data_IF_088315113315
#
_entry.id   IF_088315113315
#
_cell.length_a   1.000
_cell.length_b   1.000
_cell.length_c   1.000
_cell.angle_alpha   90.00
_cell.angle_beta   90.00
_cell.angle_gamma   90.00
#
_symmetry.space_group_name_H-M   'P 1'
#
loop_
_entity.id
_entity.type
_entity.pdbx_description
1 polymer ?
#
# COMPACT_ATOMS: atom_id res chain seq x y z
N UNK A 1 20.31 -5.44 17.12
CA UNK A 1 19.46 -4.44 15.91
C UNK A 1 20.20 -3.54 15.64
N UNK A 2 21.09 -3.68 14.21
CA UNK A 2 21.98 -2.50 14.23
C UNK A 2 20.86 -1.18 13.75
N UNK A 3 21.56 0.09 14.15
CA UNK A 3 20.80 1.52 13.66
C UNK A 3 20.01 1.15 12.47
N UNK A 4 20.36 0.67 11.45
CA UNK A 4 19.74 0.60 9.97
C UNK A 4 18.71 0.08 9.51
N UNK A 5 18.83 -1.56 10.34
CA UNK A 5 17.78 -2.50 10.59
C UNK A 5 16.66 -1.94 11.22
N UNK A 6 16.43 -1.15 12.56
CA UNK A 6 15.67 -0.62 12.62
C UNK A 6 14.49 0.04 11.71
N UNK A 7 15.23 1.49 11.03
CA UNK A 7 15.14 1.94 10.04
C UNK A 7 14.28 1.18 8.63
N UNK A 8 14.50 0.54 8.40
CA UNK A 8 14.09 -0.74 7.45
C UNK A 8 12.71 -1.09 7.68
N UNK A 9 12.49 -1.82 9.06
CA UNK A 9 11.60 -2.57 9.66
C UNK A 9 10.71 -1.08 9.93
N UNK A 10 10.93 -0.57 10.48
CA UNK A 10 10.02 1.06 11.03
C UNK A 10 9.33 1.20 9.84
N UNK A 11 9.87 1.58 8.33
CA UNK A 11 9.11 1.79 6.98
C UNK A 11 8.20 1.23 6.78
N UNK A 12 8.73 -0.45 6.41
CA UNK A 12 7.71 -1.50 6.55
C UNK A 12 6.61 -1.53 7.14
N UNK A 13 6.67 -1.29 8.18
CA UNK A 13 5.45 -1.48 9.19
C UNK A 13 4.37 -0.19 8.93
N UNK A 14 4.82 0.87 8.85
CA UNK A 14 4.20 2.40 8.03
C UNK A 14 3.53 2.51 7.01
N UNK A 15 4.30 1.56 6.00
CA UNK A 15 3.69 1.17 4.75
C UNK A 15 2.89 -0.12 5.20
N UNK A 16 3.14 -0.67 5.61
CA UNK A 16 1.93 -1.94 5.87
C UNK A 16 0.54 -1.45 6.47
N UNK A 17 0.44 -0.72 7.35
CA UNK A 17 -0.57 0.18 8.28
C UNK A 17 -1.19 1.06 7.46
N UNK A 18 -0.97 1.05 6.08
CA UNK A 18 -1.71 1.72 5.24
C UNK A 18 -2.45 1.33 3.93
N UNK A 19 -2.31 -0.66 4.44
CA UNK A 19 -3.25 -1.47 3.76
C UNK A 19 -4.40 -1.10 4.20
N UNK A 20 -5.29 -0.56 4.01
CA UNK A 20 -6.96 -0.70 4.43
C UNK A 20 -7.38 -2.28 4.31
N UNK A 21 -8.66 -2.30 5.27
CA UNK A 21 -9.33 -3.19 5.53
C UNK A 21 -9.87 -3.81 4.35
N UNK A 22 -9.81 -5.57 3.96
CA UNK A 22 -10.49 -6.00 3.07
C UNK A 22 -9.48 -6.07 1.98
N UNK A 23 -8.23 -5.20 1.92
CA UNK A 23 -7.33 -5.22 0.96
C UNK A 23 -5.95 -5.94 1.17
N UNK A 24 -5.26 -6.38 0.33
CA UNK A 24 -3.82 -7.14 0.71
C UNK A 24 -2.97 -6.50 -0.28
N UNK A 25 -2.07 -6.74 0.21
CA UNK A 25 -0.20 -6.39 -0.48
C UNK A 25 0.52 -7.36 -1.13
N UNK A 26 1.20 -7.74 -2.29
CA UNK A 26 2.19 -8.90 -2.33
C UNK A 26 3.39 -8.05 -1.34
N UNK A 27 4.80 -8.99 -1.13
CA UNK A 27 5.76 -8.70 -0.69
C UNK A 27 6.49 -7.60 -2.01
N UNK A 28 6.02 -8.28 -3.15
CA UNK A 28 6.95 -7.03 -4.55
C UNK A 28 6.40 -6.13 -4.38
N UNK A 29 5.11 -5.50 -4.26
CA UNK A 29 4.29 -4.36 -3.98
C UNK A 29 4.92 -3.52 -2.77
N UNK A 30 5.00 -4.09 -1.61
CA UNK A 30 6.01 -3.31 -0.69
C UNK A 30 7.02 -3.23 -0.74
N UNK A 31 8.19 -4.03 -1.59
CA UNK A 31 9.72 -3.77 -2.22
C UNK A 31 9.01 -2.39 -3.01
N UNK A 32 8.51 -2.54 -4.14
CA UNK A 32 8.27 -1.63 -5.26
C UNK A 32 7.81 0.04 -4.61
N UNK A 33 6.98 0.11 -3.44
CA UNK A 33 6.38 1.07 -2.78
C UNK A 33 7.33 1.74 -2.00
N UNK A 34 8.22 1.00 -1.37
CA UNK A 34 9.13 1.64 -0.67
C UNK A 34 10.20 1.87 -1.37
N UNK A 35 10.48 1.28 -3.11
CA UNK A 35 12.05 2.48 -3.78
C UNK A 35 11.24 3.58 -4.42
N UNK A 36 9.50 3.60 -4.58
CA UNK A 36 9.16 4.71 -4.90
C UNK A 36 9.02 6.21 -4.08
N UNK A 37 8.85 5.48 -2.67
CA UNK A 37 9.34 6.55 -1.27
C UNK A 37 10.65 7.00 -1.22
N UNK A 38 11.53 6.03 -1.24
CA UNK A 38 13.24 6.08 -1.36
C UNK A 38 13.03 7.22 -2.29
N UNK A 39 12.89 7.14 -3.76
CA UNK A 39 13.24 8.04 -5.00
C UNK A 39 12.61 9.68 -4.29
N UNK A 40 11.65 9.65 -4.16
CA UNK A 40 10.44 11.03 -3.57
C UNK A 40 11.88 11.86 -2.53
N UNK A 41 12.13 10.60 -1.67
CA UNK A 41 12.57 11.40 -0.11
C UNK A 41 14.50 11.53 -0.38
N UNK A 42 15.27 11.07 -1.00
CA UNK A 42 16.40 11.52 -1.20
C UNK A 42 17.37 11.06 -0.12
N UNK A 43 16.74 9.64 0.17
CA UNK A 43 17.31 8.94 0.98
C UNK A 43 17.77 7.93 1.01
N UNK A 44 19.11 7.68 1.39
CA UNK A 44 19.68 6.45 0.52
C UNK A 44 19.61 5.39 -0.06
N UNK A 45 19.74 4.73 -0.97
CA UNK A 45 19.18 3.15 -1.45
C UNK A 45 19.35 2.34 -0.07
N UNK A 46 18.01 1.68 0.22
CA UNK A 46 18.16 -0.07 0.51
C UNK A 46 18.32 -0.59 -0.24
N UNK A 47 19.96 -1.34 -0.60
CA UNK A 47 19.89 -2.24 -1.55
C UNK A 47 18.76 -3.45 -1.76
N UNK A 48 17.32 -2.91 -2.43
CA UNK A 48 16.53 -4.19 -2.62
C UNK A 48 16.75 -4.76 -3.43
N UNK A 49 17.53 -5.56 -3.91
CA UNK A 49 17.48 -6.58 -4.90
C UNK A 49 16.57 -7.38 -5.15
N UNK A 50 17.21 -8.97 -6.11
CA UNK A 50 16.29 -9.96 -5.87
C UNK A 50 16.25 -10.60 -4.54
N UNK A 51 16.36 -9.91 -3.35
CA UNK A 51 16.37 -10.21 -2.05
C UNK A 51 15.32 -9.13 -1.43
N UNK A 52 14.26 -8.02 -1.95
CA UNK A 52 13.89 -7.61 -1.08
C UNK A 52 12.64 -7.99 -0.49
N UNK A 53 11.76 -8.96 -1.40
CA UNK A 53 10.36 -8.95 -0.53
C UNK A 53 10.97 -10.17 0.10
N UNK A 54 12.14 -11.14 0.39
CA UNK A 54 12.41 -11.76 1.32
C UNK A 54 12.75 -10.50 3.07
N UNK A 55 13.45 -10.20 2.54
CA UNK A 55 13.84 -8.57 3.39
C UNK A 55 12.46 -8.05 4.33
N UNK A 56 11.51 -7.88 3.35
CA UNK A 56 10.45 -7.53 3.80
C UNK A 56 9.62 -8.50 4.93
N UNK A 57 9.49 -9.96 4.14
CA UNK A 57 9.32 -11.00 4.95
C UNK A 57 9.82 -11.11 6.24
N UNK A 58 10.68 -10.91 6.40
CA UNK A 58 11.80 -11.20 7.55
C UNK A 58 11.50 -10.35 8.68
N UNK A 59 11.60 -8.56 8.09
CA UNK A 59 10.78 -7.87 8.59
C UNK A 59 9.40 -8.24 9.98
N UNK A 60 8.61 -8.57 8.82
CA UNK A 60 7.11 -8.70 9.00
C UNK A 60 7.27 -10.15 10.04
N UNK A 61 7.82 -10.97 9.83
CA UNK A 61 7.90 -12.18 10.91
C UNK A 61 8.49 -11.54 12.06
N UNK A 62 9.45 -10.83 12.70
CA UNK A 62 10.07 -9.98 13.64
C UNK A 62 9.19 -9.54 13.86
N UNK A 63 7.93 -8.45 13.43
CA UNK A 63 6.84 -8.06 14.25
C UNK A 63 6.47 -8.40 15.47
N UNK A 64 6.87 -7.14 16.35
CA UNK A 64 5.86 -7.75 17.82
C UNK A 64 4.89 -6.63 18.05
N UNK A 65 4.27 -5.78 17.07
CA UNK A 65 3.41 -4.58 17.34
C UNK A 65 1.93 -5.52 16.63
N UNK A 66 1.28 -5.96 17.48
CA UNK A 66 -0.25 -6.39 16.92
C UNK A 66 -0.97 -5.36 16.01
N UNK A 67 0.00 -3.99 16.26
CA UNK A 67 -1.35 -3.03 15.37
C UNK A 67 -0.89 -2.87 13.66
N UNK A 68 -0.02 -3.38 13.77
CA UNK A 68 0.74 -3.36 12.19
C UNK A 68 -0.37 -4.56 11.57
N UNK A 69 -1.24 -4.81 10.85
CA UNK A 69 -1.91 -5.96 9.81
C UNK A 69 -0.85 -6.53 9.26
N UNK A 70 0.14 -7.59 9.72
CA UNK A 70 1.21 -8.10 8.75
C UNK A 70 0.41 -9.30 8.16
N UNK A 71 -0.59 -9.64 8.23
CA UNK A 71 -1.76 -10.57 7.83
C UNK A 71 -2.07 -10.36 6.31
N UNK A 72 -2.17 -8.85 6.34
CA UNK A 72 -2.72 -8.44 4.56
C UNK A 72 -1.80 -8.33 3.22
N UNK A 73 -0.36 -9.21 3.99
CA UNK A 73 0.65 -9.14 3.20
C UNK A 73 0.71 -10.46 2.80
N UNK A 74 0.56 -10.79 1.07
CA UNK A 74 0.45 -12.40 0.75
C UNK A 74 2.06 -12.44 -0.24
N UNK A 75 2.14 -13.78 -0.58
CA UNK A 75 2.78 -13.79 -1.74
C UNK A 75 2.64 -12.94 -3.22
N UNK A 76 3.49 -13.27 -4.04
CA UNK A 76 3.17 -12.99 -5.73
C UNK A 76 1.84 -13.74 -6.21
N UNK A 77 1.52 -14.71 -5.92
CA UNK A 77 0.22 -15.41 -6.44
C UNK A 77 -1.15 -15.09 -5.65
N UNK A 78 -0.89 -14.59 -4.08
CA UNK A 78 -2.05 -14.36 -3.11
C UNK A 78 -2.08 -15.23 -2.16
N UNK A 79 -0.99 -16.54 -2.53
CA UNK A 79 -0.64 -17.52 -1.12
C UNK A 79 -0.32 -16.88 -0.05
N UNK A 80 -1.26 -17.43 0.74
CA UNK A 80 -1.34 -17.14 2.43
C UNK A 80 0.44 -17.80 3.11
N UNK A 81 0.97 -17.13 3.89
CA UNK A 81 2.41 -17.81 4.45
C UNK A 81 1.88 -18.55 5.46
N UNK A 82 2.94 -19.94 5.39
CA UNK A 82 2.44 -21.52 5.74
C UNK A 82 2.73 -20.81 7.13
N UNK A 83 4.00 -20.65 7.70
CA UNK A 83 4.52 -20.36 8.84
C UNK A 83 4.14 -18.66 9.18
N UNK A 84 2.85 -18.31 9.10
CA UNK A 84 2.83 -16.79 10.09
C UNK A 84 2.39 -17.37 11.46
N UNK A 85 2.61 -16.56 12.54
CA UNK A 85 2.62 -16.69 13.80
C UNK A 85 1.13 -17.21 14.38
N UNK A 86 1.76 -17.86 15.37
CA UNK A 86 0.30 -19.26 15.87
C UNK A 86 0.13 -19.83 14.57
N UNK A 87 -0.98 -20.07 14.02
CA UNK A 87 -1.63 -21.34 13.21
C UNK A 87 -1.04 -21.30 12.20
N UNK A 88 -0.34 -20.62 11.70
CA UNK A 88 0.29 -20.28 10.43
C UNK A 88 -0.89 -19.73 9.45
N UNK A 89 -0.45 -20.41 8.10
CA UNK A 89 -1.64 -19.91 6.88
C UNK A 89 -3.41 -19.79 7.86
N UNK A 90 -3.46 -20.90 9.12
CA UNK A 90 -5.00 -20.76 9.31
C UNK A 90 -5.34 -19.43 9.95
N UNK A 91 -4.24 -18.87 10.75
CA UNK A 91 -4.92 -17.72 11.26
C UNK A 91 -5.00 -16.74 10.57
N UNK A 92 -3.72 -16.41 9.51
CA UNK A 92 -3.82 -15.41 8.19
C UNK A 92 -5.12 -15.60 7.46
N UNK A 93 -5.47 -16.59 7.38
CA UNK A 93 -7.06 -16.73 6.86
C UNK A 93 -7.89 -16.21 7.52
N UNK A 94 -8.09 -16.47 8.65
CA UNK A 94 -9.35 -16.17 9.95
C UNK A 94 -9.26 -14.81 9.94
N UNK A 95 -7.77 -13.80 10.00
CA UNK A 95 -8.08 -12.44 9.79
C UNK A 95 -8.68 -11.94 8.70
N UNK A 96 -7.83 -12.37 7.79
CA UNK A 96 -8.36 -11.81 5.91
C UNK A 96 -10.07 -12.15 6.13
N UNK A 97 -10.33 -12.91 6.04
CA UNK A 97 -12.04 -13.40 5.95
C UNK A 97 -12.36 -12.29 7.25
N UNK A 98 -12.28 -12.18 8.26
CA UNK A 98 -12.92 -10.81 8.75
C UNK A 98 -12.65 -9.41 8.54
N UNK A 99 -11.85 -9.37 7.62
CA UNK A 99 -11.69 -8.07 6.77
C UNK A 99 -12.52 -8.31 5.46
N UNK A 100 -13.12 -9.42 5.31
CA UNK A 100 -14.30 -9.19 3.66
C UNK A 100 -13.46 -9.79 2.93
N UNK A 101 -11.84 -10.07 2.53
CA UNK A 101 -11.59 -10.39 1.10
C UNK A 101 -11.62 -11.66 1.10
N UNK A 102 -11.48 -11.81 0.15
CA UNK A 102 -12.03 -12.83 -0.98
C UNK A 102 -11.08 -13.90 -1.39
N UNK A 103 -11.38 -15.35 -1.73
CA UNK A 103 -10.30 -16.28 -1.58
C UNK A 103 -10.44 -16.97 -3.07
N UNK A 104 -9.94 -17.04 -3.75
CA UNK A 104 -10.04 -18.04 -5.03
C UNK A 104 -9.82 -19.68 -4.37
N UNK A 105 -9.21 -19.86 -3.49
CA UNK A 105 -8.96 -21.31 -2.60
C UNK A 105 -8.64 -21.50 -1.66
N UNK A 106 -8.54 -22.21 -0.81
CA UNK A 106 -8.41 -22.32 0.69
C UNK A 106 -7.46 -21.58 1.18
N UNK A 107 -6.42 -21.25 0.25
CA UNK A 107 -5.32 -20.98 0.13
C UNK A 107 -4.15 -19.75 -0.37
N UNK A 108 -5.11 -19.11 -1.30
CA UNK A 108 -5.06 -18.26 -2.47
C UNK A 108 -6.00 -16.73 -2.36
N UNK A 109 -5.67 -15.85 -1.88
CA UNK A 109 -6.55 -14.41 -1.68
C UNK A 109 -7.14 -14.39 -3.30
N UNK A 110 -7.82 -13.67 -3.52
CA UNK A 110 -8.35 -13.36 -5.15
C UNK A 110 -7.82 -12.22 -5.19
N UNK A 111 -6.44 -11.70 -5.86
CA UNK A 111 -5.80 -10.45 -5.86
C UNK A 111 -6.41 -9.44 -6.72
N UNK A 112 -7.39 -9.85 -8.07
CA UNK A 112 -8.03 -9.43 -8.99
C UNK A 112 -8.97 -8.35 -8.40
N UNK A 113 -9.30 -8.55 -6.91
CA UNK A 113 -10.30 -8.07 -6.22
C UNK A 113 -9.79 -7.25 -5.16
N UNK A 114 -8.70 -7.91 -4.56
CA UNK A 114 -7.98 -7.63 -3.27
C UNK A 114 -7.41 -6.92 -3.25
N UNK A 115 -6.29 -6.74 -3.90
CA UNK A 115 -5.19 -5.86 -4.45
C UNK A 115 -5.34 -4.38 -4.32
N UNK A 116 -4.22 -4.16 -3.07
CA UNK A 116 -4.62 -2.97 -3.03
C UNK A 116 -3.32 -2.37 -3.74
N UNK A 117 -4.03 -1.06 -4.77
CA UNK A 117 -3.82 0.00 -5.32
C UNK A 117 -3.58 1.60 -5.14
N UNK A 118 -2.84 1.95 -4.76
CA UNK A 118 -2.79 3.48 -4.52
C UNK A 118 -2.78 4.27 -5.28
N UNK A 119 -2.48 3.68 -6.89
CA UNK A 119 -2.63 4.53 -7.44
C UNK A 119 -4.28 5.17 -8.03
N UNK A 120 -5.31 4.26 -7.40
CA UNK A 120 -6.53 4.76 -7.50
C UNK A 120 -6.98 6.47 -6.39
N UNK A 121 -5.82 7.03 -6.32
CA UNK A 121 -6.67 8.63 -6.27
C UNK A 121 -6.81 9.11 -7.63
N UNK A 122 -8.31 9.05 -8.25
CA UNK A 122 -8.58 9.76 -9.01
C UNK A 122 -8.28 11.44 -8.60
N UNK A 123 -7.78 11.61 -9.75
CA UNK A 123 -7.72 12.82 -10.13
C UNK A 123 -8.43 13.07 -11.35
N UNK A 124 -9.94 13.88 -11.24
CA UNK A 124 -10.83 14.22 -11.98
C UNK A 124 -10.48 15.64 -12.38
N UNK A 125 -9.98 15.65 -13.96
CA UNK A 125 -10.43 17.19 -14.14
C UNK A 125 -12.30 17.56 -14.49
N UNK A 126 -12.50 17.76 -13.45
CA UNK A 126 -14.08 17.93 -13.15
C UNK A 126 -14.43 18.71 -14.75
N UNK A 127 -13.53 20.25 -14.58
CA UNK A 127 -13.63 21.08 -15.72
C UNK A 127 -12.82 22.04 -16.62
N UNK A 128 -13.09 22.04 -17.62
CA UNK A 128 -11.74 23.06 -18.43
C UNK A 128 -12.85 24.01 -19.31
N UNK A 129 -12.16 25.70 -18.61
CA UNK A 129 -12.85 26.27 -19.12
C UNK A 129 -11.76 27.48 -20.07
N UNK A 130 -11.78 27.80 -20.98
CA UNK A 130 -11.42 28.58 -21.34
C UNK A 130 -12.29 30.20 -21.78
N UNK A 131 -11.38 31.17 -20.77
CA UNK A 131 -11.66 32.59 -20.68
C UNK A 131 -11.64 33.34 -22.54
N UNK A 132 -12.22 34.09 -22.54
CA UNK A 132 -12.46 34.84 -23.70
C UNK A 132 -10.65 36.09 -23.69
N UNK A 133 -9.91 35.99 -22.42
CA UNK A 133 -8.61 36.82 -22.39
C UNK A 133 -7.34 36.04 -22.81
N UNK A 134 -7.31 34.39 -23.23
CA UNK A 134 -6.96 33.52 -23.19
C UNK A 134 -5.92 32.81 -21.97
N UNK A 135 -6.83 33.34 -20.87
CA UNK A 135 -6.52 32.30 -20.23
C UNK A 135 -7.26 31.19 -19.51
N UNK A 136 -6.71 30.11 -19.01
CA UNK A 136 -6.94 28.55 -19.13
C UNK A 136 -7.44 28.64 -17.50
N UNK A 137 -7.99 28.26 -16.81
CA UNK A 137 -8.94 27.94 -15.31
C UNK A 137 -9.34 26.41 -15.34
N UNK A 138 -8.13 25.55 -14.46
CA UNK A 138 -8.23 24.27 -14.55
C UNK A 138 -9.00 23.79 -13.01
N UNK A 139 -10.11 23.40 -13.19
CA UNK A 139 -10.55 22.64 -11.55
C UNK A 139 -10.13 21.55 -11.57
N UNK A 140 -9.47 21.59 -10.07
CA UNK A 140 -8.58 19.71 -10.32
C UNK A 140 -9.30 19.62 -8.43
N UNK A 141 -10.02 18.51 -8.86
CA UNK A 141 -10.68 17.43 -7.78
C UNK A 141 -9.81 16.48 -6.96
N UNK A 142 -9.28 16.74 -5.80
CA UNK A 142 -8.45 15.36 -5.31
C UNK A 142 -9.77 14.33 -4.38
N UNK A 143 -10.18 13.34 -4.96
CA UNK A 143 -10.88 12.31 -3.67
C UNK A 143 -10.00 11.31 -2.97
N UNK A 144 -10.02 11.97 -1.98
CA UNK A 144 -9.41 11.29 -0.51
C UNK A 144 -10.70 10.42 -0.20
N UNK A 145 -10.75 8.99 -0.02
CA UNK A 145 -11.24 7.75 0.08
C UNK A 145 -11.74 8.03 2.17
N UNK A 146 -12.72 9.16 2.04
CA UNK A 146 -13.94 9.36 3.32
C UNK A 146 -15.26 10.17 3.11
N UNK A 147 -15.53 10.24 1.72
CA UNK A 147 -16.62 10.73 1.38
C UNK A 147 -16.76 12.19 1.70
N UNK A 148 -15.74 13.09 2.28
CA UNK A 148 -15.19 14.56 2.13
C UNK A 148 -15.31 14.93 1.31
N UNK A 149 -15.47 15.87 0.17
CA UNK A 149 -15.38 17.06 -0.60
C UNK A 149 -15.15 18.53 -0.01
N UNK A 150 -13.11 18.24 -0.70
CA UNK A 150 -13.06 19.51 0.20
C UNK A 150 -12.45 20.37 -0.79
N UNK A 151 -13.34 21.57 -1.65
CA UNK A 151 -12.87 22.47 -2.54
C UNK A 151 -11.46 23.20 -2.82
N UNK A 152 -10.66 22.57 -3.48
CA UNK A 152 -9.05 23.15 -3.59
C UNK A 152 -9.51 24.75 -4.58
N UNK A 153 -8.88 25.41 -3.88
CA UNK A 153 -8.65 27.18 -4.43
C UNK A 153 -8.05 26.67 -6.10
N UNK A 154 -8.56 27.52 -7.03
CA UNK A 154 -8.32 27.73 -8.19
C UNK A 154 -6.94 28.36 -8.25
N UNK A 155 -6.37 27.83 -9.53
CA UNK A 155 -4.83 27.89 -10.04
C UNK A 155 -5.01 28.45 -11.06
N UNK A 156 -4.42 29.99 -11.31
CA UNK A 156 -4.20 30.05 -12.52
C UNK A 156 -2.92 30.08 -13.07
N UNK A 157 -3.15 29.90 -14.26
CA UNK A 157 -1.41 29.56 -15.11
C UNK A 157 -1.52 30.41 -15.98
N UNK A 158 -0.12 31.29 -15.59
CA UNK A 158 0.41 32.29 -16.93
C UNK A 158 0.74 31.58 -17.78
#
# INVERSE_FOLDING_TARGET
MTRTEGKFSDLVYQLVSQIPKGKVATYGEIVAELRQQEHLRGVGSFHLGGGGARAVGNALHRNRDPKVPCHRVVDRNGRLATHFAFDGAGEQKRRLVAEGVKFKDNMHVDLGECLWDERETDIFITDLFILERGHIIVNIQLNFWLGQFIPLKSLTIQ
#
